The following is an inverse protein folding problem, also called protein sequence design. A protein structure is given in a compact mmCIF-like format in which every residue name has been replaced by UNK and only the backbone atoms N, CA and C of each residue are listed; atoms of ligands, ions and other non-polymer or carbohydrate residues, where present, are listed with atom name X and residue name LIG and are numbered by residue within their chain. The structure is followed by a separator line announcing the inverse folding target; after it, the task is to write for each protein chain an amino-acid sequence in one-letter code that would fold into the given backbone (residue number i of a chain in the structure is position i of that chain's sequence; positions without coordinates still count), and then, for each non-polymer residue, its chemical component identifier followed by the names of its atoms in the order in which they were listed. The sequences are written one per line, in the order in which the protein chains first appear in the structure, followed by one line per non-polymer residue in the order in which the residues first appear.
data_IF_171032955339
#
_entry.id   IF_171032955339
#
_cell.length_a   1.000
_cell.length_b   1.000
_cell.length_c   1.000
_cell.angle_alpha   90.00
_cell.angle_beta   90.00
_cell.angle_gamma   90.00
#
_symmetry.space_group_name_H-M   'P 1'
#
loop_
_entity.id
_entity.type
_entity.pdbx_description
1 polymer ?
#
# COMPACT_ATOMS: atom_id res chain seq x y z
N UNK A 1 12.90 -64.21 -8.58
CA UNK A 1 12.55 -63.63 -7.26
C UNK A 1 13.30 -62.40 -7.69
N UNK A 2 12.31 -61.53 -8.07
CA UNK A 2 12.97 -59.83 -8.18
C UNK A 2 11.10 -59.19 -8.08
N UNK A 3 11.29 -58.13 -6.61
CA UNK A 3 9.94 -57.53 -6.73
C UNK A 3 10.60 -55.91 -7.13
N UNK A 4 9.77 -55.44 -8.09
CA UNK A 4 9.82 -54.23 -8.66
C UNK A 4 9.91 -53.30 -7.99
N UNK A 5 10.29 -53.01 -6.77
CA UNK A 5 9.56 -51.19 -6.10
C UNK A 5 10.04 -49.59 -7.22
N UNK A 6 8.24 -49.97 -6.89
CA UNK A 6 8.30 -48.36 -7.47
C UNK A 6 8.41 -47.05 -6.39
N UNK A 7 9.38 -46.58 -6.39
CA UNK A 7 9.68 -45.44 -5.38
C UNK A 7 8.39 -44.23 -6.05
N UNK A 8 7.77 -43.72 -5.49
CA UNK A 8 6.62 -42.62 -5.27
C UNK A 8 7.81 -41.13 -5.03
N UNK A 9 7.84 -40.54 -5.44
CA UNK A 9 8.64 -39.26 -5.03
C UNK A 9 7.69 -37.76 -5.38
N UNK A 10 7.71 -38.02 -4.60
CA UNK A 10 6.36 -36.91 -3.83
C UNK A 10 7.06 -35.75 -4.04
N UNK A 11 7.01 -34.72 -5.01
CA UNK A 11 7.28 -33.11 -5.36
C UNK A 11 6.64 -32.66 -4.06
N UNK A 12 7.57 -31.97 -3.42
CA UNK A 12 6.67 -31.03 -2.21
C UNK A 12 6.87 -29.90 -3.28
N UNK A 13 5.99 -28.83 -4.12
CA UNK A 13 5.85 -27.75 -4.60
C UNK A 13 5.76 -26.74 -3.66
N UNK A 14 7.32 -25.92 -3.07
CA UNK A 14 7.35 -25.01 -2.28
C UNK A 14 6.34 -24.14 -2.36
N UNK A 15 5.76 -23.73 -1.58
CA UNK A 15 5.09 -22.20 -2.42
C UNK A 15 5.77 -21.02 -2.14
N UNK A 16 6.50 -20.65 -2.68
CA UNK A 16 7.22 -19.59 -3.36
C UNK A 16 5.63 -18.55 -3.27
N UNK A 17 5.68 -17.52 -1.86
CA UNK A 17 5.13 -16.59 -2.57
C UNK A 17 5.76 -15.61 -3.37
N UNK A 18 4.96 -15.83 -4.42
CA UNK A 18 4.88 -15.09 -5.19
C UNK A 18 4.15 -13.34 -5.13
N UNK A 19 4.70 -12.25 -5.52
CA UNK A 19 4.53 -11.05 -5.01
C UNK A 19 5.02 -10.65 -3.54
N UNK A 20 4.55 -9.25 -3.01
CA UNK A 20 5.09 -8.56 -1.74
C UNK A 20 3.48 -7.87 -1.25
N UNK A 21 3.69 -7.75 0.16
CA UNK A 21 2.58 -7.33 0.98
C UNK A 21 2.71 -6.50 2.26
N UNK A 22 2.28 -5.25 2.43
CA UNK A 22 2.15 -4.51 3.65
C UNK A 22 2.65 -5.71 4.69
N UNK A 23 3.36 -5.40 5.57
CA UNK A 23 3.32 -6.31 6.77
C UNK A 23 3.31 -4.81 8.60
N UNK A 24 3.27 -3.42 7.92
CA UNK A 24 3.78 -2.57 8.49
C UNK A 24 2.99 -1.19 8.03
N UNK A 25 2.03 -0.62 9.01
CA UNK A 25 1.43 -1.17 9.90
C UNK A 25 0.25 -1.96 9.27
N UNK A 26 -0.19 -3.29 10.15
CA UNK A 26 -0.57 -4.58 9.69
C UNK A 26 -2.29 -4.39 8.81
N UNK A 27 -2.17 -4.70 8.09
CA UNK A 27 -3.34 -4.41 7.02
C UNK A 27 -4.34 -4.93 7.36
N UNK A 28 -5.63 -4.53 7.20
CA UNK A 28 -6.93 -5.13 7.34
C UNK A 28 -7.21 -6.35 6.81
N UNK A 29 -7.37 -7.59 7.52
CA UNK A 29 -7.41 -9.22 7.28
C UNK A 29 -5.88 -9.78 6.78
N UNK A 30 -4.90 -8.75 7.23
CA UNK A 30 -3.60 -9.28 7.26
C UNK A 30 -3.26 -10.68 7.83
N UNK A 31 -2.57 -11.54 8.05
CA UNK A 31 -1.91 -12.15 9.30
C UNK A 31 -1.29 -11.82 10.14
N UNK A 32 -0.83 -9.89 9.93
CA UNK A 32 -0.13 -9.94 10.77
C UNK A 32 -1.02 -8.69 11.34
N UNK A 33 -2.48 -8.59 11.39
CA UNK A 33 -2.82 -7.96 11.78
C UNK A 33 -3.36 -8.77 13.28
N UNK A 34 -3.37 -7.92 14.47
CA UNK A 34 -3.62 -8.93 15.86
C UNK A 34 -5.18 -8.78 15.80
N UNK A 35 -5.96 -7.99 15.60
CA UNK A 35 -7.58 -8.03 15.39
C UNK A 35 -8.24 -8.27 14.13
N UNK A 36 -7.70 -9.16 13.55
CA UNK A 36 -8.23 -10.06 12.43
C UNK A 36 -8.68 -11.84 13.09
N UNK A 37 -9.95 -12.10 13.29
CA UNK A 37 -10.58 -13.24 13.32
C UNK A 37 -9.54 -14.28 12.76
N UNK A 38 -8.56 -15.43 12.80
CA UNK A 38 -8.37 -16.68 12.17
C UNK A 38 -9.19 -17.35 10.79
N UNK A 39 -10.55 -16.77 11.35
CA UNK A 39 -11.49 -17.29 9.94
C UNK A 39 -11.79 -16.67 9.29
N UNK A 40 -11.30 -15.37 9.17
CA UNK A 40 -11.15 -14.04 8.29
C UNK A 40 -10.09 -13.40 7.31
N UNK A 41 -8.55 -14.48 8.01
CA UNK A 41 -7.16 -14.22 7.51
C UNK A 41 -7.28 -14.30 6.44
N UNK A 42 -6.41 -13.41 5.50
CA UNK A 42 -6.01 -13.80 3.98
C UNK A 42 -4.93 -13.74 4.01
N UNK A 43 -4.88 -15.23 4.00
CA UNK A 43 -3.66 -15.80 3.40
C UNK A 43 -3.02 -15.53 2.28
N UNK A 44 -3.62 -14.49 1.39
CA UNK A 44 -3.28 -14.57 0.00
C UNK A 44 -3.53 -12.93 -0.09
N UNK A 45 -2.41 -12.05 1.27
CA UNK A 45 -2.50 -10.63 0.95
C UNK A 45 -1.55 -10.25 -0.17
N UNK A 46 -1.12 -11.37 -0.87
CA UNK A 46 0.49 -10.92 -1.82
C UNK A 46 0.14 -10.56 -3.25
N UNK A 47 -1.17 -11.19 -3.25
CA UNK A 47 -2.04 -11.58 -4.39
C UNK A 47 -2.28 -10.00 -4.82
N UNK A 48 -2.39 -9.78 -6.24
CA UNK A 48 -2.97 -8.16 -6.68
C UNK A 48 -4.37 -8.23 -6.45
N UNK A 49 -4.98 -6.61 -6.95
CA UNK A 49 -6.38 -6.49 -6.93
C UNK A 49 -6.57 -7.47 -8.01
N UNK A 50 -8.46 -7.60 -8.09
CA UNK A 50 -9.00 -8.60 -9.28
C UNK A 50 -8.96 -7.51 -10.58
N UNK A 51 -8.99 -8.10 -11.67
CA UNK A 51 -8.87 -7.38 -12.91
C UNK A 51 -10.15 -6.55 -13.26
N UNK A 52 -11.19 -7.03 -12.85
CA UNK A 52 -12.17 -6.25 -12.65
C UNK A 52 -12.76 -5.64 -11.50
N UNK A 53 -11.50 -5.13 -11.04
CA UNK A 53 -12.04 -4.18 -9.77
C UNK A 53 -13.01 -4.49 -9.03
N UNK A 54 -13.41 -5.94 -8.80
CA UNK A 54 -14.36 -5.90 -7.77
C UNK A 54 -14.01 -5.97 -6.37
N UNK A 55 -12.84 -6.26 -5.93
CA UNK A 55 -12.30 -5.87 -4.87
C UNK A 55 -10.98 -4.71 -4.42
N UNK A 56 -11.79 -3.48 -5.15
CA UNK A 56 -10.85 -2.20 -5.11
C UNK A 56 -12.01 -1.84 -4.12
N UNK A 57 -11.78 -0.67 -3.09
CA UNK A 57 -10.27 -0.86 -2.58
C UNK A 57 -9.61 -1.60 -1.65
N UNK A 58 -8.74 -1.59 -1.32
CA UNK A 58 -8.36 -2.38 -0.16
C UNK A 58 -8.72 -4.18 -0.02
N UNK A 59 -8.50 -4.30 -1.13
CA UNK A 59 -8.98 -5.95 -1.35
C UNK A 59 -10.93 -6.00 -0.47
N UNK A 60 -11.17 -5.12 -0.45
CA UNK A 60 -12.71 -5.04 -0.16
C UNK A 60 -12.88 -5.27 1.30
N UNK A 61 -11.73 -5.05 2.01
CA UNK A 61 -11.14 -5.41 3.37
C UNK A 61 -11.98 -3.99 4.12
N UNK A 62 -11.83 -2.66 3.66
CA UNK A 62 -12.19 -1.50 3.85
C UNK A 62 -13.68 -1.02 4.59
N UNK A 63 -14.53 -2.25 4.17
CA UNK A 63 -15.58 -2.75 5.34
C UNK A 63 -15.50 -2.72 6.69
N UNK A 64 -14.80 -3.21 7.17
CA UNK A 64 -14.20 -3.80 8.46
C UNK A 64 -13.93 -2.44 9.17
N UNK A 65 -14.14 -1.11 8.58
CA UNK A 65 -14.00 -0.17 9.80
C UNK A 65 -15.18 0.09 10.24
N UNK A 66 -14.89 0.35 11.79
CA UNK A 66 -15.73 0.54 12.67
C UNK A 66 -15.96 -0.58 13.49
N UNK A 67 -15.63 -1.86 13.16
CA UNK A 67 -15.67 -3.34 13.64
C UNK A 67 -14.60 -3.67 14.62
N UNK A 68 -14.40 -4.38 15.18
CA UNK A 68 -13.22 -4.93 16.34
C UNK A 68 -11.90 -5.44 15.22
N UNK A 69 -12.52 -6.10 14.28
CA UNK A 69 -11.29 -6.51 13.34
C UNK A 69 -10.48 -5.56 12.29
N UNK A 70 -11.52 -4.29 12.09
CA UNK A 70 -10.56 -3.05 11.57
C UNK A 70 -10.88 -1.97 12.62
N UNK A 71 -10.33 -2.10 13.65
CA UNK A 71 -9.58 -1.39 14.89
C UNK A 71 -8.05 -1.37 14.56
N UNK A 72 -7.99 0.47 14.50
CA UNK A 72 -6.49 0.78 14.46
C UNK A 72 -5.76 -0.35 14.23
N UNK A 73 -4.41 -0.01 13.93
CA UNK A 73 -2.84 -1.20 13.98
C UNK A 73 -2.18 -0.03 14.51
N UNK A 74 -2.05 0.98 14.15
CA UNK A 74 -0.85 1.99 14.52
C UNK A 74 -1.24 3.62 14.73
N UNK A 75 -0.64 4.21 15.28
CA UNK A 75 -1.02 5.56 15.60
C UNK A 75 0.39 6.81 14.60
N UNK A 76 -0.49 7.48 13.98
CA UNK A 76 0.58 8.40 13.29
C UNK A 76 0.14 10.02 13.84
N UNK A 77 1.64 10.73 13.81
CA UNK A 77 1.12 11.83 14.22
C UNK A 77 1.86 13.27 13.14
N UNK A 78 0.67 13.78 12.66
CA UNK A 78 1.17 14.52 12.11
C UNK A 78 2.46 15.61 12.35
N UNK A 79 2.95 15.91 10.84
CA UNK A 79 4.43 16.94 10.63
C UNK A 79 5.77 15.65 10.82
N UNK A 80 5.09 14.09 11.17
CA UNK A 80 6.33 13.54 12.26
C UNK A 80 6.56 12.34 10.66
N UNK A 81 7.21 11.80 10.45
CA UNK A 81 7.69 10.61 9.59
C UNK A 81 7.49 9.62 10.20
N UNK A 82 6.65 8.80 9.67
CA UNK A 82 6.33 6.90 9.64
C UNK A 82 6.57 6.50 8.42
N UNK A 83 6.30 4.83 8.66
CA UNK A 83 7.00 4.00 7.49
C UNK A 83 6.03 2.92 6.91
N UNK A 84 5.80 2.52 6.16
CA UNK A 84 4.88 1.49 5.61
C UNK A 84 6.27 0.48 5.39
N UNK A 85 6.32 -1.21 6.12
CA UNK A 85 7.55 -1.89 5.44
C UNK A 85 6.33 -3.11 5.07
N UNK A 86 7.11 -3.30 3.73
CA UNK A 86 6.73 -4.12 2.56
C UNK A 86 7.69 -5.36 2.69
N UNK A 87 6.73 -6.79 2.49
CA UNK A 87 7.54 -8.28 2.71
C UNK A 87 7.02 -9.03 1.99
N UNK A 88 7.89 -10.24 1.10
CA UNK A 88 7.67 -10.79 0.59
C UNK A 88 8.14 -12.07 -0.25
N UNK A 89 8.09 -12.38 -1.40
CA UNK A 89 9.06 -13.65 -2.27
C UNK A 89 9.52 -12.91 -3.42
N UNK A 90 8.41 -11.97 -4.16
CA UNK A 90 9.11 -11.77 -5.74
C UNK A 90 9.04 -10.32 -5.63
N UNK A 91 10.17 -8.99 -6.00
CA UNK A 91 9.86 -7.63 -6.17
C UNK A 91 9.67 -7.16 -7.77
N UNK A 92 9.34 -7.96 -8.25
CA UNK A 92 9.69 -7.87 -10.01
C UNK A 92 10.07 -7.05 -10.51
N UNK A 93 11.54 -7.04 -10.21
CA UNK A 93 12.52 -5.32 -10.04
C UNK A 93 11.96 -4.07 -10.00
N UNK A 94 11.26 -4.21 -8.95
CA UNK A 94 10.79 -2.98 -8.39
C UNK A 94 9.41 -2.69 -9.06
N UNK A 95 9.27 -1.87 -9.67
CA UNK A 95 8.29 -0.77 -10.00
C UNK A 95 7.75 0.83 -9.32
N UNK A 96 6.44 1.44 -9.60
CA UNK A 96 6.41 2.68 -8.42
C UNK A 96 5.53 2.03 -7.87
N UNK A 97 5.45 2.70 -6.55
CA UNK A 97 4.33 3.09 -5.23
C UNK A 97 3.89 3.83 -5.15
N UNK A 98 2.82 4.31 -4.53
CA UNK A 98 2.44 5.32 -3.62
C UNK A 98 1.71 5.16 -2.06
N UNK A 99 1.87 5.64 -1.24
CA UNK A 99 1.66 5.80 0.22
C UNK A 99 0.53 6.89 -0.10
N UNK A 100 -0.95 6.68 0.36
CA UNK A 100 -2.07 7.36 0.41
C UNK A 100 -2.86 7.68 1.98
N UNK A 101 -3.79 8.11 1.91
CA UNK A 101 -4.35 8.38 3.37
C UNK A 101 -5.79 8.45 2.54
N UNK A 102 -6.64 7.37 3.37
CA UNK A 102 -8.42 8.23 3.05
C UNK A 102 -9.01 8.42 4.60
N UNK A 103 -9.66 9.84 5.02
CA UNK A 103 -10.09 10.09 5.89
C UNK A 103 -11.66 10.13 5.69
N UNK A 104 -12.05 9.18 4.97
CA UNK A 104 -13.78 9.07 4.36
C UNK A 104 -14.11 7.69 4.00
N UNK A 105 -13.62 6.59 4.57
CA UNK A 105 -13.67 5.14 4.81
C UNK A 105 -13.18 4.69 3.42
N UNK A 106 -12.60 4.94 2.84
CA UNK A 106 -11.64 4.78 1.33
C UNK A 106 -12.90 5.38 0.46
N UNK A 107 -13.48 6.34 0.24
CA UNK A 107 -13.76 6.85 -0.73
C UNK A 107 -13.33 7.45 -1.73
N UNK A 108 -12.05 8.20 -1.35
CA UNK A 108 -10.49 8.77 -1.45
C UNK A 108 -9.58 8.62 -1.16
N UNK A 109 -8.38 8.54 -1.61
CA UNK A 109 -7.54 8.24 -0.97
C UNK A 109 -6.26 9.44 -1.46
N UNK A 110 -6.22 10.32 -0.62
CA UNK A 110 -4.87 11.04 -0.77
C UNK A 110 -3.64 10.86 -0.94
N UNK A 111 -3.00 11.21 -1.74
CA UNK A 111 -1.13 10.83 -1.91
C UNK A 111 -0.51 11.66 -0.82
N UNK A 112 0.02 11.10 -0.02
CA UNK A 112 1.50 11.40 1.27
C UNK A 112 2.39 11.38 0.23
N UNK A 113 3.21 9.90 -0.04
CA UNK A 113 4.49 9.96 -0.79
C UNK A 113 3.87 9.20 -2.43
N UNK A 114 5.24 9.37 -3.50
CA UNK A 114 5.46 8.78 -4.29
C UNK A 114 6.66 8.12 -4.65
N UNK A 115 6.77 6.89 -4.79
CA UNK A 115 8.27 6.66 -5.14
C UNK A 115 7.83 5.82 -6.33
N UNK A 116 8.95 6.35 -7.02
CA UNK A 116 8.91 6.18 -8.65
C UNK A 116 10.15 5.71 -8.80
N UNK A 117 10.09 4.04 -9.53
CA UNK A 117 11.29 3.27 -9.65
C UNK A 117 11.62 2.60 -8.12
N UNK A 118 12.37 1.05 -8.51
CA UNK A 118 12.59 0.82 -7.20
C UNK A 118 11.73 0.13 -5.84
N UNK A 119 10.55 0.15 -6.46
CA UNK A 119 9.28 0.42 -5.31
C UNK A 119 8.95 -1.33 -5.26
N UNK A 120 8.85 -2.20 -4.36
CA UNK A 120 9.83 -2.24 -2.81
C UNK A 120 10.94 -2.80 -4.06
N UNK A 121 12.18 -2.42 -3.15
CA UNK A 121 13.80 -2.54 -4.03
C UNK A 121 13.93 -3.94 -3.48
N UNK A 122 13.35 -4.40 -2.10
CA UNK A 122 13.76 -6.18 -1.52
C UNK A 122 12.67 -6.68 -0.93
N UNK A 123 12.90 -8.12 -0.56
CA UNK A 123 12.01 -8.58 0.21
C UNK A 123 11.73 -8.16 1.24
N UNK A 124 12.27 -7.33 1.73
CA UNK A 124 11.98 -6.68 3.14
C UNK A 124 12.89 -5.62 3.12
N UNK A 125 11.76 -4.36 2.97
CA UNK A 125 11.51 -2.85 2.59
C UNK A 125 10.55 -1.74 3.75
N UNK A 126 11.35 -1.17 4.23
CA UNK A 126 10.77 0.16 5.25
C UNK A 126 10.77 1.34 4.28
N UNK A 127 9.67 2.31 3.72
CA UNK A 127 9.36 3.18 3.19
C UNK A 127 9.23 4.39 3.71
N UNK A 128 9.69 5.39 4.05
CA UNK A 128 9.74 6.49 4.83
C UNK A 128 8.83 7.38 4.20
N UNK A 129 8.06 8.33 4.85
CA UNK A 129 6.69 9.05 4.32
C UNK A 129 6.32 10.06 5.35
N UNK A 130 6.35 11.23 5.06
CA UNK A 130 6.05 12.47 6.42
C UNK A 130 4.48 12.23 6.03
N UNK A 131 3.66 12.48 7.45
CA UNK A 131 2.48 12.82 7.73
C UNK A 131 2.28 14.15 7.83
N UNK A 132 1.06 14.98 6.47
CA UNK A 132 1.15 16.13 7.02
C UNK A 132 0.63 17.36 7.99
N UNK A 133 0.97 18.06 8.25
CA UNK A 133 0.97 18.50 9.08
C UNK A 133 -0.82 19.05 9.65
N UNK A 134 -1.28 19.19 8.66
CA UNK A 134 -2.76 19.71 8.24
C UNK A 134 -3.46 18.20 8.03
N UNK A 135 -3.05 16.66 7.74
CA UNK A 135 -3.97 15.73 7.66
C UNK A 135 -5.00 15.30 8.66
N UNK A 136 -6.19 15.46 8.25
CA UNK A 136 -7.60 15.28 9.25
C UNK A 136 -7.02 14.44 10.38
N UNK A 137 -7.48 14.20 11.37
CA UNK A 137 -7.35 13.67 12.83
C UNK A 137 -8.22 12.86 12.96
N UNK A 138 -7.96 11.44 13.89
CA UNK A 138 -8.71 10.63 13.63
C UNK A 138 -8.87 9.29 12.75
N UNK A 139 -9.12 8.31 12.72
CA UNK A 139 -9.01 7.46 12.53
C UNK A 139 -8.93 7.22 10.60
N UNK A 140 -7.89 6.47 9.72
CA UNK A 140 -8.27 6.51 8.37
C UNK A 140 -7.21 5.14 8.35
N UNK A 141 -7.66 5.03 6.75
CA UNK A 141 -6.83 4.38 5.77
C UNK A 141 -5.79 4.72 5.65
N UNK A 142 -4.53 4.46 5.74
CA UNK A 142 -3.28 4.32 5.56
C UNK A 142 -3.17 3.08 3.96
N UNK A 143 -2.89 3.27 2.50
CA UNK A 143 -3.00 2.17 1.56
C UNK A 143 -1.38 2.63 1.06
N UNK A 144 -1.12 1.55 1.26
CA UNK A 144 0.36 1.35 0.15
C UNK A 144 -0.30 0.53 -1.47
N UNK A 145 0.25 1.12 -2.30
CA UNK A 145 0.04 0.56 -3.71
C UNK A 145 0.77 0.55 -4.77
N UNK A 146 1.14 -0.42 -5.05
CA UNK A 146 2.58 -0.89 -6.28
C UNK A 146 1.75 -1.10 -7.71
N UNK A 147 2.38 -0.95 -8.76
CA UNK A 147 2.69 -1.20 -9.93
C UNK A 147 3.71 -1.85 -10.63
N UNK A 148 3.81 -3.09 -10.57
CA UNK A 148 4.79 -3.52 -10.79
C UNK A 148 5.80 -3.45 -11.99
N UNK A 149 7.23 -3.33 -12.19
CA UNK A 149 7.52 -3.16 -13.83
C UNK A 149 7.89 -4.45 -14.58
N UNK A 150 8.23 -5.31 -14.08
CA UNK A 150 8.08 -6.63 -14.75
C UNK A 150 6.86 -7.74 -14.54
N UNK A 151 6.31 -8.66 -15.26
CA UNK A 151 5.28 -9.22 -15.33
C UNK A 151 3.91 -9.43 -15.63
N UNK A 152 2.80 -9.47 -15.31
CA UNK A 152 1.35 -9.37 -15.53
C UNK A 152 1.30 -7.84 -15.38
N UNK A 153 0.55 -6.61 -15.86
CA UNK A 153 0.12 -5.52 -15.61
C UNK A 153 -0.45 -5.65 -14.12
N UNK A 154 -0.35 -6.01 -13.03
CA UNK A 154 -1.50 -5.78 -11.84
C UNK A 154 -0.90 -4.13 -11.15
N UNK A 155 -2.15 -4.11 -9.96
CA UNK A 155 -2.14 -3.08 -8.86
C UNK A 155 -2.24 -3.89 -7.69
N UNK A 156 -1.64 -3.41 -6.93
CA UNK A 156 -1.47 -4.14 -5.65
C UNK A 156 -1.79 -3.08 -4.96
N UNK A 157 -2.77 -3.39 -3.40
CA UNK A 157 -3.16 -2.41 -2.51
C UNK A 157 -3.69 -3.22 -1.43
N UNK A 158 -2.62 -3.06 -0.23
CA UNK A 158 -2.81 -3.24 0.88
C UNK A 158 -3.34 -1.86 1.91
N UNK A 159 -3.99 -2.45 3.05
CA UNK A 159 -5.05 -0.77 3.51
C UNK A 159 -4.55 -1.34 4.89
N UNK A 160 -4.16 -0.83 5.95
CA UNK A 160 -4.44 -0.51 7.17
C UNK A 160 -4.90 0.41 7.82
N UNK A 161 -5.81 0.22 8.72
CA UNK A 161 -6.93 1.23 9.80
C UNK A 161 -5.74 1.71 10.42
N UNK A 162 -5.02 2.97 10.75
CA UNK A 162 -4.61 3.83 11.44
C UNK A 162 -4.92 5.56 12.14
N UNK A 163 -4.83 5.41 13.27
CA UNK A 163 -5.27 6.56 14.19
C UNK A 163 -4.47 7.71 13.65
N UNK A 164 -4.54 9.06 13.08
CA UNK A 164 -4.13 10.42 13.39
C UNK A 164 -4.11 10.96 14.25
N UNK A 165 -3.43 11.49 14.73
CA UNK A 165 -2.89 12.42 16.06
C UNK A 165 -1.86 13.61 15.61
N UNK A 166 -2.19 14.72 16.81
CA UNK A 166 -1.24 15.79 16.34
C UNK A 166 -0.33 15.13 17.06
N UNK A 167 0.92 15.78 16.37
CA UNK A 167 2.28 15.74 16.59
C UNK A 167 2.83 16.57 17.65
N UNK A 168 3.68 16.81 18.27
CA UNK A 168 4.28 18.16 19.13
C UNK A 168 4.75 18.78 18.75
N UNK A 169 4.67 19.32 17.22
CA UNK A 169 5.01 19.99 16.23
C UNK A 169 4.46 21.36 15.88
N UNK A 170 5.09 22.50 16.54
CA UNK A 170 4.66 23.74 16.56
C UNK A 170 3.94 24.51 15.64
N UNK A 171 2.38 24.18 15.23
CA UNK A 171 1.79 24.55 14.60
C UNK A 171 1.04 25.86 14.28
N UNK A 172 2.02 26.56 15.63
CA UNK A 172 1.99 27.81 15.45
C UNK A 172 2.65 28.73 14.91
N UNK A 173 4.03 28.37 14.43
CA UNK A 173 5.24 28.77 13.98
C UNK A 173 5.14 29.06 12.65
N UNK A 174 4.49 28.33 12.10
CA UNK A 174 4.47 28.36 10.27
C UNK A 174 3.24 28.89 9.72
N UNK A 175 2.27 29.52 10.52
CA UNK A 175 1.43 30.29 10.02
C UNK A 175 1.46 31.58 9.72
N UNK A 176 3.22 32.25 9.80
CA UNK A 176 2.98 33.91 10.13
C UNK A 176 4.35 34.14 9.88
N UNK A 177 5.67 33.08 9.68
CA UNK A 177 6.53 33.18 8.60
C UNK A 177 7.46 32.83 7.24
N UNK A 178 6.52 32.08 7.08
CA UNK A 178 7.04 31.51 5.37
C UNK A 178 6.55 31.86 4.57
N UNK A 179 6.89 32.86 3.97
CA UNK A 179 6.18 33.29 2.21
C UNK A 179 6.59 32.22 1.00
N UNK A 180 5.73 32.38 0.90
CA UNK A 180 5.88 32.02 -1.35
C UNK A 180 6.54 31.29 -1.48
N UNK A 181 6.96 29.66 -1.03
CA UNK A 181 7.28 28.64 -2.09
C UNK A 181 6.66 27.28 -0.97
N UNK A 182 5.81 26.48 -2.13
CA UNK A 182 6.08 25.44 -1.99
C UNK A 182 4.94 24.26 -0.67
N UNK A 183 4.21 24.59 0.04
CA UNK A 183 3.72 23.66 1.06
C UNK A 183 2.26 23.63 0.43
N UNK A 184 1.85 21.90 -0.14
CA UNK A 184 0.33 21.98 -1.16
C UNK A 184 -0.11 21.16 0.68
N UNK A 185 -1.58 21.91 0.64
CA UNK A 185 -2.35 21.32 1.58
C UNK A 185 -2.54 19.76 1.74
N UNK A 186 -2.95 19.79 2.63
CA UNK A 186 -3.67 18.16 2.66
C UNK A 186 -5.02 17.75 1.33
N UNK A 187 -5.30 18.97 1.70
CA UNK A 187 -6.79 18.72 0.73
C UNK A 187 -6.62 19.27 -0.85
N UNK A 188 -5.73 19.57 -1.14
CA UNK A 188 -5.10 20.10 -2.50
C UNK A 188 -3.91 19.17 -3.11
N UNK A 189 -3.41 18.10 -2.02
CA UNK A 189 -2.73 17.05 -3.06
C UNK A 189 -3.91 16.04 -3.56
N UNK A 190 -3.05 15.33 -4.95
CA UNK A 190 -3.75 14.86 -5.99
C UNK A 190 -3.92 13.39 -4.55
N UNK A 191 -5.57 13.02 -6.12
CA UNK A 191 -5.73 11.61 -5.67
C UNK A 191 -5.01 10.15 -5.89
N UNK A 192 -4.75 9.36 -4.97
CA UNK A 192 -4.23 8.14 -5.88
C UNK A 192 -4.10 7.90 -7.15
N UNK A 193 -2.80 7.18 -7.44
CA UNK A 193 -3.35 6.71 -9.18
C UNK A 193 -4.01 5.66 -9.37
N UNK A 194 -4.70 5.17 -10.09
CA UNK A 194 -5.26 4.05 -10.29
C UNK A 194 -5.32 3.17 -11.62
N UNK A 195 -4.74 2.67 -11.67
CA UNK A 195 -4.74 1.30 -13.17
C UNK A 195 -4.62 -0.01 -13.04
N UNK A 196 -4.64 -0.58 -14.47
CA UNK A 196 -4.68 -2.18 -14.11
C UNK A 196 -5.85 -3.02 -13.70
N UNK A 197 -6.80 -2.32 -13.39
CA UNK A 197 -8.02 -2.96 -12.64
C UNK A 197 -9.48 -2.10 -13.47
N UNK A 198 -10.57 -2.80 -13.52
CA UNK A 198 -11.63 -1.96 -14.31
C UNK A 198 -11.74 -2.95 -15.68
N UNK A 199 -13.13 -2.94 -16.24
CA UNK A 199 -13.47 -3.66 -17.48
C UNK A 199 -12.50 -3.34 -18.31
N UNK A 200 -12.00 -4.66 -19.65
CA UNK A 200 -10.94 -4.57 -20.56
C UNK A 200 -11.01 -3.46 -21.51
N UNK A 201 -11.76 -2.86 -21.96
CA UNK A 201 -12.54 -1.83 -22.56
C UNK A 201 -12.24 -0.35 -22.31
N UNK A 202 -11.88 -0.60 -20.82
CA UNK A 202 -11.94 1.05 -20.37
C UNK A 202 -11.08 0.86 -19.19
N UNK A 203 -10.22 0.52 -18.91
CA UNK A 203 -8.97 0.29 -18.23
C UNK A 203 -7.79 1.02 -18.52
N UNK A 204 -7.27 2.11 -17.82
CA UNK A 204 -5.85 2.38 -17.73
C UNK A 204 -4.82 1.26 -17.48
N UNK A 205 -3.77 1.35 -18.86
CA UNK A 205 -3.12 -0.06 -18.62
C UNK A 205 -1.77 0.44 -18.45
N UNK A 206 -0.45 -0.14 -17.36
CA UNK A 206 0.52 0.46 -17.30
C UNK A 206 1.32 -0.25 -18.24
N UNK A 207 3.01 0.23 -18.68
CA UNK A 207 3.60 -0.24 -19.65
C UNK A 207 4.81 -1.93 -18.53
N UNK A 208 4.68 -2.74 -19.27
CA UNK A 208 5.46 -3.82 -19.06
C UNK A 208 7.59 -2.89 -19.09
N UNK A 209 7.88 -3.18 -18.36
CA UNK A 209 9.11 -2.79 -18.30
C UNK A 209 9.54 -1.40 -17.56
N UNK A 210 8.72 -0.47 -17.62
CA UNK A 210 9.08 0.76 -17.16
C UNK A 210 8.33 1.01 -15.61
N UNK A 211 8.79 1.85 -14.94
CA UNK A 211 8.65 2.10 -13.42
C UNK A 211 7.51 3.49 -13.86
N UNK A 212 6.57 3.09 -13.54
CA UNK A 212 5.24 4.30 -13.73
C UNK A 212 5.42 5.36 -13.00
N UNK A 213 5.67 6.79 -13.92
CA UNK A 213 5.88 7.88 -13.61
C UNK A 213 4.38 8.47 -13.35
N UNK A 214 3.95 8.59 -12.16
CA UNK A 214 2.54 9.31 -11.83
C UNK A 214 2.18 10.51 -12.56
N UNK A 215 1.35 10.56 -13.37
CA UNK A 215 0.63 11.98 -13.76
C UNK A 215 0.74 12.96 -12.61
N UNK A 216 0.50 12.91 -11.54
CA UNK A 216 0.23 13.62 -9.83
C UNK A 216 0.91 13.02 -9.08
N UNK A 217 1.72 12.86 -8.88
CA UNK A 217 2.73 12.47 -8.12
C UNK A 217 2.74 13.04 -6.76
N UNK A 218 2.01 14.06 -6.54
CA UNK A 218 1.92 14.84 -5.00
C UNK A 218 3.87 15.90 -5.07
N UNK A 219 3.71 16.31 -3.65
CA UNK A 219 4.95 17.63 -3.37
C UNK A 219 5.82 16.70 -2.79
N UNK A 220 5.74 15.22 -2.92
CA UNK A 220 6.63 14.34 -2.04
C UNK A 220 6.83 13.32 -2.88
N UNK A 221 7.91 13.27 -3.53
CA UNK A 221 8.42 12.62 -4.36
C UNK A 221 10.00 11.54 -4.57
N UNK A 222 10.06 10.62 -4.12
CA UNK A 222 11.33 9.64 -4.41
C UNK A 222 11.52 9.14 -5.63
N UNK A 223 12.70 9.82 -6.64
CA UNK A 223 13.44 8.91 -7.35
C UNK A 223 14.45 8.13 -7.15
N UNK A 224 13.56 6.10 -7.24
CA UNK A 224 14.94 5.62 -7.14
C UNK A 224 15.24 4.71 -8.83
N UNK A 225 16.49 3.97 -8.54
CA UNK A 225 16.89 3.55 -9.97
C UNK A 225 17.01 2.15 -9.73
#
# INVERSE_FOLDING_TARGET
MTRTISALVALLLGTASAHMQMEFPPPLNSKFNPNTPPSQMDYDMVSPLFKDGSNFPCKGYHTLLGTRAGAPTAVLETDKYANVTIVGGTTHNGGSCQISLSTDGGSNFTVLESIVGGCPSSRNTSLAFKVPADAPLGDALLAWTWFNRVGPRDMFMNCASVTIKRGDGNAQHDRGRQGRNGRVDFKDRPQMFVANIGAADAACVTQETFDVAFPEPGPEVLQQS
#
